data_IF_257524065884
#
_entry.id   IF_257524065884
#
_cell.length_a   1.000
_cell.length_b   1.000
_cell.length_c   1.000
_cell.angle_alpha   90.00
_cell.angle_beta   90.00
_cell.angle_gamma   90.00
#
_symmetry.space_group_name_H-M   'P 1'
#
loop_
_entity.id
_entity.type
_entity.pdbx_description
1 polymer ?
#
# COMPACT_ATOMS: atom_id res chain seq x y z
N UNK A 1 12.11 -72.63 21.81
CA UNK A 1 12.76 -72.31 20.13
C UNK A 1 11.60 -71.45 19.99
N UNK A 2 12.67 -70.85 19.71
CA UNK A 2 12.05 -68.95 18.74
C UNK A 2 12.13 -69.71 17.30
N UNK A 3 11.14 -69.70 16.71
CA UNK A 3 10.91 -70.25 15.36
C UNK A 3 11.34 -68.85 14.40
N UNK A 4 12.79 -68.58 14.35
CA UNK A 4 13.03 -67.37 13.36
C UNK A 4 12.34 -67.70 12.35
N UNK A 5 11.61 -66.78 12.24
CA UNK A 5 10.73 -66.42 10.65
C UNK A 5 11.71 -66.63 9.64
N UNK A 6 12.46 -67.35 8.93
CA UNK A 6 13.33 -67.26 7.86
C UNK A 6 12.44 -66.84 7.02
N UNK A 7 12.38 -65.31 6.26
CA UNK A 7 11.49 -64.97 5.26
C UNK A 7 12.52 -65.80 3.95
N UNK A 8 11.77 -66.27 2.75
CA UNK A 8 12.55 -66.88 2.25
C UNK A 8 12.82 -65.68 1.02
N UNK A 9 14.03 -65.75 0.53
CA UNK A 9 14.42 -64.87 -0.39
C UNK A 9 13.53 -63.65 -1.70
N UNK A 10 12.77 -64.23 -1.89
CA UNK A 10 11.66 -64.12 -2.39
C UNK A 10 10.26 -62.94 -1.73
N UNK A 11 10.24 -63.53 -0.33
CA UNK A 11 9.34 -62.90 0.67
C UNK A 11 10.02 -61.61 1.05
N UNK A 12 11.01 -61.56 0.72
CA UNK A 12 11.90 -60.49 1.71
C UNK A 12 12.10 -59.14 0.33
N UNK A 13 12.08 -59.35 -1.01
CA UNK A 13 11.78 -58.74 -2.22
C UNK A 13 10.90 -57.93 -2.22
N UNK A 14 9.38 -59.04 -2.16
CA UNK A 14 8.17 -58.94 -2.14
C UNK A 14 7.61 -57.66 -1.02
N UNK A 15 8.15 -57.73 0.47
CA UNK A 15 8.11 -57.01 1.28
C UNK A 15 9.06 -55.90 0.99
N UNK A 16 10.19 -56.08 0.54
CA UNK A 16 11.09 -55.14 0.19
C UNK A 16 10.06 -53.95 -0.79
N UNK A 17 9.57 -54.28 -1.61
CA UNK A 17 8.79 -53.89 -3.28
C UNK A 17 7.14 -53.02 -2.44
N UNK A 18 6.74 -53.73 -1.36
CA UNK A 18 5.69 -53.33 -1.00
C UNK A 18 5.62 -51.94 0.12
N UNK A 19 6.83 -51.94 0.62
CA UNK A 19 7.25 -50.66 1.57
C UNK A 19 7.54 -49.65 0.06
N UNK A 20 8.53 -50.20 -0.60
CA UNK A 20 8.68 -49.26 -1.11
C UNK A 20 7.48 -48.39 -1.97
N UNK A 21 6.42 -49.24 -2.26
CA UNK A 21 5.38 -48.67 -2.73
C UNK A 21 4.67 -47.80 -1.71
N UNK A 22 4.18 -48.53 -0.10
CA UNK A 22 4.28 -47.54 1.09
C UNK A 22 4.62 -46.09 1.00
N UNK A 23 5.55 -46.00 0.94
CA UNK A 23 6.99 -44.49 0.82
C UNK A 23 6.35 -43.69 -0.37
N UNK A 24 6.07 -44.38 -1.60
CA UNK A 24 5.82 -43.82 -2.70
C UNK A 24 4.23 -43.23 -2.50
N UNK A 25 3.45 -43.94 -2.02
CA UNK A 25 2.01 -43.55 -1.55
C UNK A 25 1.85 -42.50 -0.63
N UNK A 26 2.62 -42.56 0.53
CA UNK A 26 2.64 -41.66 1.27
C UNK A 26 3.24 -40.15 0.84
N UNK A 27 4.66 -39.97 0.00
CA UNK A 27 4.79 -38.95 -0.71
C UNK A 27 3.61 -38.23 -1.65
N UNK A 28 3.09 -39.51 -2.03
CA UNK A 28 1.94 -39.13 -3.23
C UNK A 28 0.78 -38.18 -2.27
N UNK A 29 -0.14 -38.54 -1.47
CA UNK A 29 -0.81 -38.33 -0.32
C UNK A 29 -0.08 -37.08 0.33
N UNK A 30 0.94 -36.52 0.68
CA UNK A 30 1.96 -35.75 0.75
C UNK A 30 1.33 -34.37 -0.39
N UNK A 31 1.71 -34.68 -1.51
CA UNK A 31 1.61 -33.97 -2.47
C UNK A 31 0.64 -33.27 -3.11
N UNK A 32 -0.26 -34.10 -2.95
CA UNK A 32 -1.84 -34.09 -2.58
C UNK A 32 -2.69 -32.97 -1.78
N UNK A 33 -1.95 -33.63 -0.49
CA UNK A 33 -2.10 -32.76 0.39
C UNK A 33 -1.85 -31.44 0.87
N UNK A 34 -0.87 -30.94 0.12
CA UNK A 34 -0.43 -29.85 0.28
C UNK A 34 -0.39 -28.70 -1.34
N UNK A 35 -0.68 -29.49 -2.29
CA UNK A 35 -0.87 -29.23 -3.42
C UNK A 35 0.59 -29.10 -4.34
N UNK A 36 1.33 -29.07 -3.25
CA UNK A 36 2.69 -28.66 -3.96
C UNK A 36 3.38 -29.69 -4.89
N UNK A 37 4.18 -29.85 -5.56
CA UNK A 37 5.37 -30.62 -6.22
C UNK A 37 6.44 -30.80 -5.28
N UNK A 38 6.60 -30.12 -4.33
CA UNK A 38 8.01 -29.64 -3.79
C UNK A 38 7.85 -29.05 -2.29
N UNK A 39 7.83 -29.95 -1.51
CA UNK A 39 7.24 -29.70 0.11
C UNK A 39 8.44 -29.68 0.72
N UNK A 40 9.95 -30.10 0.95
CA UNK A 40 10.55 -29.94 1.57
C UNK A 40 12.09 -30.32 0.47
N UNK A 41 13.37 -29.46 1.20
CA UNK A 41 14.50 -29.15 0.79
C UNK A 41 15.14 -30.49 -0.05
N UNK A 42 14.76 -31.62 0.40
CA UNK A 42 15.17 -33.07 0.00
C UNK A 42 13.96 -33.31 -1.15
N UNK A 43 12.92 -32.77 -1.40
CA UNK A 43 12.67 -33.14 -2.97
C UNK A 43 12.89 -32.41 -4.05
N UNK A 44 13.89 -31.17 -3.61
CA UNK A 44 14.48 -30.81 -4.77
C UNK A 44 14.66 -29.07 -3.92
N UNK A 45 16.63 -29.17 -3.68
CA UNK A 45 16.71 -28.13 -2.58
C UNK A 45 16.65 -27.07 -3.78
N UNK A 46 17.04 -26.71 -4.80
CA UNK A 46 17.09 -25.88 -5.67
C UNK A 46 16.15 -24.61 -6.20
N UNK A 47 14.82 -25.63 -6.18
CA UNK A 47 13.73 -25.31 -6.41
C UNK A 47 12.93 -24.99 -4.99
N UNK A 48 12.96 -25.81 -4.15
CA UNK A 48 12.57 -25.13 -2.81
C UNK A 48 13.49 -24.10 -2.89
N UNK A 49 14.59 -23.94 -2.29
CA UNK A 49 14.48 -22.46 -2.38
C UNK A 49 14.67 -21.56 -3.24
N UNK A 50 14.31 -21.42 -4.61
CA UNK A 50 13.94 -20.95 -5.38
C UNK A 50 12.36 -20.65 -4.97
N UNK A 51 11.36 -21.03 -5.05
CA UNK A 51 10.46 -20.85 -4.58
C UNK A 51 10.28 -19.85 -3.42
N UNK A 52 10.97 -20.58 -2.08
CA UNK A 52 11.07 -19.75 -0.78
C UNK A 52 11.58 -18.73 -0.87
N UNK A 53 12.38 -17.92 -1.91
CA UNK A 53 12.96 -16.24 -2.33
C UNK A 53 11.94 -16.12 -2.92
N UNK A 54 10.76 -16.58 -3.45
CA UNK A 54 9.70 -16.07 -4.45
C UNK A 54 8.76 -15.96 -3.32
N UNK A 55 8.36 -16.79 -2.39
CA UNK A 55 7.49 -16.03 -1.29
C UNK A 55 8.04 -15.00 -0.47
N UNK A 56 9.06 -15.15 -0.26
CA UNK A 56 9.52 -13.50 0.88
C UNK A 56 9.23 -12.51 -0.25
N UNK A 57 9.70 -13.04 -1.31
CA UNK A 57 9.29 -11.76 -2.38
C UNK A 57 7.93 -10.91 -2.67
N UNK A 58 7.23 -11.79 -2.91
CA UNK A 58 5.91 -11.79 -2.98
C UNK A 58 5.73 -11.19 -1.61
N UNK A 59 6.00 -11.30 -0.30
CA UNK A 59 5.39 -10.71 0.84
C UNK A 59 5.97 -9.50 1.00
N UNK A 60 7.42 -8.89 0.37
CA UNK A 60 7.81 -7.70 0.75
C UNK A 60 6.80 -6.92 -0.51
N UNK A 61 6.69 -7.42 -1.46
CA UNK A 61 5.41 -7.00 -2.50
C UNK A 61 4.13 -6.50 -2.24
N UNK A 62 3.92 -7.22 -1.18
CA UNK A 62 2.53 -7.14 -0.55
C UNK A 62 2.54 -6.06 0.23
N UNK A 63 3.38 -5.70 0.87
CA UNK A 63 4.07 -4.64 1.88
C UNK A 63 4.18 -3.51 1.54
N UNK A 64 4.78 -3.54 0.43
CA UNK A 64 4.92 -2.37 -0.97
C UNK A 64 3.90 -1.75 -1.31
N UNK A 65 2.95 -2.67 -1.76
CA UNK A 65 1.23 -2.48 -2.24
C UNK A 65 0.62 -1.65 -0.92
N UNK A 66 0.55 -1.91 -0.08
CA UNK A 66 0.06 -1.55 1.06
C UNK A 66 0.28 0.20 1.66
N UNK A 67 1.77 0.02 1.78
CA UNK A 67 2.22 1.15 1.80
C UNK A 67 2.34 2.24 0.35
N UNK A 68 2.22 1.56 -0.96
CA UNK A 68 1.50 1.92 -1.86
C UNK A 68 -0.01 3.33 -1.60
N UNK A 69 -0.60 2.24 -1.27
CA UNK A 69 -2.04 2.73 -1.24
C UNK A 69 -2.34 3.56 0.00
N UNK A 70 -1.34 3.31 0.87
CA UNK A 70 -1.71 4.26 1.64
C UNK A 70 -1.03 6.14 1.21
N UNK A 71 0.07 6.01 0.25
CA UNK A 71 0.98 7.15 -0.19
C UNK A 71 -0.42 7.56 -0.98
N UNK A 72 -1.31 6.64 -2.28
CA UNK A 72 -2.14 7.43 -2.81
C UNK A 72 -3.12 8.00 -1.97
N UNK A 73 -3.43 7.79 -0.61
CA UNK A 73 -4.75 8.04 -0.08
C UNK A 73 -3.97 9.04 0.50
N UNK A 74 -2.69 9.66 0.46
CA UNK A 74 -2.01 10.92 0.88
C UNK A 74 -2.30 12.18 -0.10
N UNK A 75 -1.63 11.44 -1.62
CA UNK A 75 -1.66 12.00 -2.19
C UNK A 75 -3.00 12.83 -2.80
N UNK A 76 -3.99 11.69 -2.21
CA UNK A 76 -5.62 12.35 -2.91
C UNK A 76 -6.40 13.37 -1.86
N UNK A 77 -5.68 13.34 -0.83
CA UNK A 77 -6.09 14.39 0.01
C UNK A 77 -5.10 15.56 0.17
N UNK A 78 -4.23 15.37 -0.16
CA UNK A 78 -3.33 16.84 -0.74
C UNK A 78 -3.94 17.37 -2.09
N UNK A 79 -4.35 16.31 -3.12
CA UNK A 79 -4.70 17.38 -4.81
C UNK A 79 -6.46 17.99 -4.10
N UNK A 80 -7.35 17.39 -3.17
CA UNK A 80 -8.14 17.79 -2.66
C UNK A 80 -8.31 19.59 -2.40
N UNK A 81 -6.83 19.26 -1.16
CA UNK A 81 -6.62 20.27 -0.43
C UNK A 81 -6.52 21.38 -2.10
N UNK A 82 -5.47 20.98 -2.51
CA UNK A 82 -4.74 22.14 -3.84
C UNK A 82 -5.92 22.12 -4.49
N UNK A 83 -7.33 21.51 -5.02
CA UNK A 83 -8.08 21.67 -5.82
C UNK A 83 -8.94 22.96 -4.71
N UNK A 84 -9.07 22.94 -3.77
CA UNK A 84 -10.03 24.05 -2.50
C UNK A 84 -8.71 25.34 -2.82
N UNK A 85 -7.42 25.10 -2.26
CA UNK A 85 -6.43 26.15 -2.39
C UNK A 85 -6.60 27.00 -3.84
N UNK A 86 -6.69 26.33 -5.00
CA UNK A 86 -7.03 26.88 -5.91
C UNK A 86 -8.10 27.65 -6.12
N UNK A 87 -9.61 27.02 -5.79
CA UNK A 87 -10.86 27.74 -5.38
C UNK A 87 -10.61 29.51 -5.07
N UNK A 88 -10.16 29.25 -3.87
CA UNK A 88 -9.68 30.28 -3.05
C UNK A 88 -9.04 31.07 -3.62
N UNK A 89 -7.80 31.03 -4.24
CA UNK A 89 -6.70 32.10 -4.41
C UNK A 89 -7.16 32.55 -5.80
N UNK A 90 -8.09 32.09 -6.88
CA UNK A 90 -8.97 32.40 -8.06
C UNK A 90 -10.10 33.67 -7.47
N UNK A 91 -10.90 33.35 -6.47
CA UNK A 91 -11.65 33.99 -5.84
C UNK A 91 -10.79 35.65 -5.02
N UNK A 92 -9.53 35.17 -4.36
CA UNK A 92 -8.90 36.47 -4.22
C UNK A 92 -8.19 36.96 -4.74
N UNK A 93 -7.69 36.74 -6.29
CA UNK A 93 -8.00 36.99 -7.50
C UNK A 93 -9.03 38.22 -7.93
N UNK A 94 -10.01 37.75 -7.91
CA UNK A 94 -11.47 38.82 -8.34
C UNK A 94 -11.24 39.94 -7.01
N UNK A 95 -11.15 39.61 -5.85
CA UNK A 95 -11.72 40.53 -4.74
C UNK A 95 -10.08 41.74 -5.30
N UNK A 96 -9.00 41.20 -5.78
CA UNK A 96 -7.54 41.86 -6.02
C UNK A 96 -7.80 42.81 -6.99
N UNK A 97 -8.90 42.19 -8.09
CA UNK A 97 -9.24 43.15 -9.34
C UNK A 97 -10.47 44.44 -9.03
N UNK A 98 -11.59 43.69 -8.10
CA UNK A 98 -12.23 44.48 -7.73
C UNK A 98 -11.69 45.76 -7.18
N UNK A 99 -10.86 45.46 -6.04
CA UNK A 99 -9.95 46.80 -5.12
C UNK A 99 -9.07 47.71 -5.88
N UNK A 100 -8.77 47.03 -7.19
CA UNK A 100 -7.82 47.95 -8.45
C UNK A 100 -8.83 48.93 -8.86
N UNK A 101 -9.99 48.21 -9.37
CA UNK A 101 -11.01 49.38 -9.89
C UNK A 101 -11.45 50.25 -9.00
N UNK A 102 -11.19 50.13 -7.51
CA UNK A 102 -12.19 51.06 -6.68
C UNK A 102 -10.68 52.11 -6.36
N UNK A 103 -9.92 52.45 -7.17
CA UNK A 103 -8.44 52.88 -6.70
C UNK A 103 -8.96 54.78 -6.74
N UNK A 104 -10.25 54.80 -6.32
CA UNK A 104 -10.66 56.76 -6.06
C UNK A 104 -10.09 57.04 -4.55
N UNK A 105 -9.62 58.42 -4.55
CA UNK A 105 -8.91 58.69 -3.03
C UNK A 105 -10.19 59.17 -2.20
N UNK A 106 -11.52 59.07 -2.78
CA UNK A 106 -12.64 59.43 -1.52
C UNK A 106 -13.33 58.70 -0.64
N UNK A 107 -13.79 59.22 0.47
CA UNK A 107 -13.80 58.57 1.72
C UNK A 107 -14.69 57.23 1.41
N UNK A 108 -15.14 57.15 0.24
CA UNK A 108 -16.00 55.50 0.01
C UNK A 108 -15.06 55.08 -0.66
N UNK A 109 -14.72 55.23 -1.79
CA UNK A 109 -13.37 54.44 -2.31
C UNK A 109 -12.28 53.60 -1.31
N UNK A 110 -11.89 54.62 -0.75
CA UNK A 110 -11.25 53.98 0.60
C UNK A 110 -11.72 53.15 1.28
N UNK A 111 -13.09 53.27 1.81
CA UNK A 111 -13.59 52.33 2.67
C UNK A 111 -14.71 50.71 2.19
N UNK A 112 -14.32 51.06 0.18
CA UNK A 112 -14.86 49.98 -0.33
C UNK A 112 -13.36 48.97 -0.41
N UNK A 113 -11.91 49.56 -0.52
CA UNK A 113 -10.73 49.36 -0.40
C UNK A 113 -10.33 48.48 0.64
N UNK A 114 -10.92 49.39 1.70
CA UNK A 114 -10.72 48.41 2.67
C UNK A 114 -11.85 46.83 3.51
N UNK A 115 -12.79 46.88 2.90
CA UNK A 115 -13.99 46.03 3.12
C UNK A 115 -13.42 44.57 1.99
N UNK A 116 -12.85 44.97 0.89
CA UNK A 116 -12.56 44.33 0.15
C UNK A 116 -10.97 43.25 0.54
N UNK A 117 -10.23 44.21 1.19
CA UNK A 117 -9.11 43.84 1.96
C UNK A 117 -9.51 42.56 2.87
N UNK A 118 -10.05 43.44 3.98
CA UNK A 118 -10.38 42.15 4.94
C UNK A 118 -11.64 41.00 4.17
N UNK A 119 -12.00 40.56 3.31
CA UNK A 119 -12.57 39.83 2.65
C UNK A 119 -11.26 39.12 2.35
N UNK A 120 -10.56 39.64 1.27
CA UNK A 120 -9.08 38.97 0.62
C UNK A 120 -8.01 38.18 2.03
N UNK A 121 -7.80 38.93 2.92
CA UNK A 121 -7.43 38.60 4.41
C UNK A 121 -8.15 37.52 5.20
N UNK A 122 -9.45 37.31 4.65
CA UNK A 122 -10.00 35.95 5.15
C UNK A 122 -10.11 35.11 4.16
N UNK A 123 -10.04 34.89 2.96
CA UNK A 123 -9.75 33.73 2.27
C UNK A 123 -8.02 33.18 2.50
N UNK A 124 -7.20 34.23 2.46
CA UNK A 124 -5.58 33.87 3.15
C UNK A 124 -6.50 33.12 4.18
N UNK A 125 -6.60 33.26 5.22
CA UNK A 125 -6.56 32.18 6.30
C UNK A 125 -6.83 31.10 6.02
N UNK A 126 -8.35 30.86 4.74
CA UNK A 126 -9.10 30.16 4.89
C UNK A 126 -8.07 28.83 3.83
N UNK A 127 -6.95 29.37 3.18
CA UNK A 127 -6.50 28.85 2.38
C UNK A 127 -5.26 28.26 3.45
N UNK A 128 -4.89 29.12 4.18
CA UNK A 128 -3.82 28.47 5.44
C UNK A 128 -4.76 27.39 6.19
N UNK A 129 -5.74 27.78 6.58
CA UNK A 129 -6.22 26.19 7.20
C UNK A 129 -6.83 25.18 6.36
N UNK A 130 -6.81 25.28 4.60
CA UNK A 130 -7.30 24.09 4.30
C UNK A 130 -5.42 23.51 3.92
N UNK A 131 -4.65 23.95 3.92
CA UNK A 131 -3.21 23.72 3.73
C UNK A 131 -2.73 23.00 4.89
N UNK A 132 -3.57 23.16 6.02
CA UNK A 132 -3.08 22.33 7.16
C UNK A 132 -3.75 21.21 7.32
N UNK A 133 -4.77 21.46 6.92
CA UNK A 133 -6.07 20.78 7.41
C UNK A 133 -6.07 19.29 6.69
N UNK A 134 -5.55 19.31 4.79
CA UNK A 134 -5.17 18.37 4.12
C UNK A 134 -4.67 16.96 4.30
N UNK A 135 -4.28 16.78 5.21
CA UNK A 135 -3.39 15.66 5.45
C UNK A 135 -4.23 14.04 5.85
N UNK A 136 -3.28 13.17 5.52
CA UNK A 136 -3.91 11.84 5.61
C UNK A 136 -3.07 11.32 6.59
N UNK A 137 -3.45 10.30 7.32
CA UNK A 137 -2.70 9.27 8.30
C UNK A 137 -1.35 9.86 9.12
N UNK A 138 -1.53 11.40 9.64
CA UNK A 138 -0.24 11.94 10.06
C UNK A 138 0.60 12.84 8.92
N UNK A 139 0.31 12.33 7.41
CA UNK A 139 1.29 13.21 6.53
C UNK A 139 0.91 14.49 5.91
N UNK A 140 1.15 15.13 5.98
CA UNK A 140 0.96 16.66 5.15
C UNK A 140 1.85 16.84 4.04
N UNK A 141 1.13 17.08 2.74
CA UNK A 141 2.09 17.29 1.79
C UNK A 141 2.08 18.95 1.26
N UNK A 142 0.84 19.46 1.70
CA UNK A 142 0.90 20.82 1.49
C UNK A 142 1.48 21.74 2.18
N UNK A 143 1.11 21.60 3.34
CA UNK A 143 2.06 22.76 4.95
C UNK A 143 3.65 22.11 5.13
N UNK A 144 3.73 21.13 4.29
CA UNK A 144 5.54 20.90 4.02
C UNK A 144 5.74 19.86 5.78
N UNK A 145 4.94 19.27 5.68
CA UNK A 145 5.04 18.26 7.17
C UNK A 145 5.03 16.85 6.89
N UNK A 146 5.80 16.30 5.55
CA UNK A 146 6.38 15.30 4.82
C UNK A 146 7.33 14.60 5.08
#
# INVERSE_FOLDING_TARGET
MANEVSLSASMRTNLLQLQNVQKTIAQKQQVLATGNKINSALDGPTEFFAAKGLSQRAGDLSSLKDAMGQSISTIKSADKGLTKISDYVDQAKGLATAAYAALGTDAASVATRKALAAQFNTLRDQIDKMAADSGYGGKNLIAGNG
#
